data_IF_939560617135
#
_entry.id   IF_939560617135
#
_cell.length_a   1.000
_cell.length_b   1.000
_cell.length_c   1.000
_cell.angle_alpha   90.00
_cell.angle_beta   90.00
_cell.angle_gamma   90.00
#
_symmetry.space_group_name_H-M   'P 1'
#
loop_
_entity.id
_entity.type
_entity.pdbx_description
1 polymer ?
#
# COMPACT_ATOMS: atom_id res chain seq x y z
N UNK A 1 24.87 12.23 3.50
CA UNK A 1 25.84 11.26 4.45
C UNK A 1 25.76 11.55 5.83
N UNK A 2 26.53 13.24 5.59
CA UNK A 2 26.38 14.20 7.18
C UNK A 2 25.79 14.49 8.13
N UNK A 3 24.03 14.39 7.32
CA UNK A 3 22.76 14.40 7.94
C UNK A 3 22.10 13.04 9.03
N UNK A 4 23.07 11.95 8.53
CA UNK A 4 22.38 10.74 8.89
C UNK A 4 22.96 10.75 10.02
N UNK A 5 23.91 10.86 10.28
CA UNK A 5 25.07 11.19 11.62
C UNK A 5 23.86 11.98 12.73
N UNK A 6 24.15 12.91 12.08
CA UNK A 6 23.19 14.15 13.07
C UNK A 6 21.77 13.26 13.63
N UNK A 7 20.85 13.54 12.76
CA UNK A 7 19.62 12.35 12.93
C UNK A 7 19.53 11.49 13.98
N UNK A 8 20.60 10.49 13.54
CA UNK A 8 20.33 9.88 14.80
C UNK A 8 21.33 10.28 16.16
N UNK A 9 22.39 11.06 16.40
CA UNK A 9 22.75 12.01 17.68
C UNK A 9 21.64 12.69 18.15
N UNK A 10 20.56 12.86 18.00
CA UNK A 10 19.56 14.02 18.02
C UNK A 10 18.36 12.80 18.78
N UNK A 11 18.87 11.96 17.69
CA UNK A 11 17.16 10.80 18.38
C UNK A 11 17.64 10.35 19.43
N UNK A 12 19.17 9.92 19.62
CA UNK A 12 20.01 9.19 20.88
C UNK A 12 19.60 9.56 21.84
N UNK A 13 20.13 11.50 21.82
CA UNK A 13 19.93 12.25 23.12
C UNK A 13 18.48 12.47 23.72
N UNK A 14 17.45 12.54 22.25
CA UNK A 14 15.81 12.82 22.66
C UNK A 14 15.77 11.85 23.53
N UNK A 15 16.22 10.04 23.39
CA UNK A 15 15.56 8.79 24.07
C UNK A 15 16.35 8.93 25.35
N UNK A 16 18.03 9.39 25.13
CA UNK A 16 18.68 9.81 26.99
C UNK A 16 17.56 10.87 27.57
N UNK A 17 17.60 11.57 27.42
CA UNK A 17 16.38 12.63 27.74
C UNK A 17 15.37 11.98 28.35
N UNK A 18 14.62 11.17 27.81
CA UNK A 18 13.08 10.75 28.16
C UNK A 18 13.67 9.63 29.41
N UNK A 19 14.97 8.90 29.00
CA UNK A 19 14.85 7.68 29.99
C UNK A 19 15.17 8.19 31.48
N UNK A 20 15.86 9.41 31.12
CA UNK A 20 16.94 9.89 32.27
C UNK A 20 16.46 10.72 33.12
N UNK A 21 15.85 11.62 32.52
CA UNK A 21 15.05 13.35 32.91
C UNK A 21 13.90 13.16 33.26
N UNK A 22 12.93 12.64 32.44
CA UNK A 22 11.48 12.61 32.23
C UNK A 22 10.76 11.80 33.30
N UNK A 23 9.69 12.18 34.54
CA UNK A 23 9.16 11.40 34.76
C UNK A 23 7.39 10.44 34.20
N UNK A 24 7.80 9.27 34.43
CA UNK A 24 6.58 8.73 33.95
C UNK A 24 5.45 9.00 34.78
N UNK A 25 4.52 9.55 34.41
CA UNK A 25 2.90 9.77 34.96
C UNK A 25 2.57 8.01 35.21
N UNK A 26 1.54 8.46 36.32
CA UNK A 26 1.00 6.96 36.92
C UNK A 26 -0.39 7.08 35.86
N UNK A 27 -0.49 6.98 34.58
CA UNK A 27 -1.32 6.72 33.44
C UNK A 27 -0.77 5.84 32.62
N UNK A 28 -1.20 4.34 32.80
CA UNK A 28 -1.00 3.37 31.37
C UNK A 28 -1.65 3.48 30.17
N UNK A 29 -2.77 4.27 30.39
CA UNK A 29 -2.88 4.10 29.13
C UNK A 29 -2.37 5.68 28.04
N UNK A 30 -2.32 6.21 28.59
CA UNK A 30 -1.31 7.66 28.40
C UNK A 30 -0.02 7.53 28.42
N UNK A 31 0.71 6.60 28.63
CA UNK A 31 1.81 5.74 28.84
C UNK A 31 2.09 4.97 27.16
N UNK A 32 1.26 4.05 27.20
CA UNK A 32 1.22 3.57 26.14
C UNK A 32 0.77 3.90 24.70
N UNK A 33 0.20 5.21 25.16
CA UNK A 33 -0.34 5.74 23.82
C UNK A 33 0.90 6.63 23.49
N UNK A 34 1.78 7.18 24.64
CA UNK A 34 3.08 8.13 24.06
C UNK A 34 4.12 6.90 23.81
N UNK A 35 4.27 5.31 24.20
CA UNK A 35 5.20 4.49 23.57
C UNK A 35 5.23 4.51 22.82
N UNK A 36 3.86 4.12 22.13
CA UNK A 36 3.45 3.35 20.51
C UNK A 36 3.87 4.47 19.90
N UNK A 37 3.45 6.01 19.79
CA UNK A 37 3.79 6.70 19.07
C UNK A 37 5.50 7.30 19.10
N UNK A 38 6.34 7.15 20.34
CA UNK A 38 7.51 7.25 20.26
C UNK A 38 8.12 6.00 19.26
N UNK A 39 7.90 4.72 19.73
CA UNK A 39 7.95 3.79 18.73
C UNK A 39 7.66 3.62 17.15
N UNK A 40 6.97 4.67 16.81
CA UNK A 40 6.36 4.36 15.35
C UNK A 40 7.48 6.03 14.96
N UNK A 41 7.59 6.69 15.49
CA UNK A 41 8.94 8.32 14.95
C UNK A 41 10.01 7.75 15.10
N UNK A 42 10.61 6.83 16.04
CA UNK A 42 11.79 6.21 15.88
C UNK A 42 11.78 5.25 14.82
N UNK A 43 10.84 4.18 14.49
CA UNK A 43 11.24 3.12 13.33
C UNK A 43 10.97 4.85 12.16
N UNK A 44 10.06 5.80 11.97
CA UNK A 44 9.70 6.57 10.91
C UNK A 44 11.43 7.16 10.43
N UNK A 45 11.88 7.83 11.28
CA UNK A 45 13.17 8.39 11.60
C UNK A 45 14.54 7.56 11.04
N UNK A 46 14.16 6.31 11.98
CA UNK A 46 15.41 5.51 11.43
C UNK A 46 15.20 5.10 9.59
N UNK A 47 14.02 4.53 9.82
CA UNK A 47 13.57 3.92 7.98
C UNK A 47 13.62 4.83 7.24
N UNK A 48 13.36 6.33 7.03
CA UNK A 48 14.26 7.81 6.28
C UNK A 48 15.17 7.45 5.91
N UNK A 49 16.02 7.58 6.81
CA UNK A 49 17.26 7.34 7.22
C UNK A 49 18.33 6.96 6.15
N UNK A 50 17.63 5.24 6.71
CA UNK A 50 18.56 3.98 5.87
C UNK A 50 17.59 3.28 4.97
N UNK A 51 16.66 3.86 4.55
CA UNK A 51 15.88 2.49 3.16
C UNK A 51 16.64 3.26 2.04
N UNK A 52 17.02 2.58 1.21
CA UNK A 52 17.30 2.76 -0.10
C UNK A 52 16.26 3.54 -0.58
N UNK A 53 16.86 4.68 -1.91
CA UNK A 53 15.73 5.33 -2.63
C UNK A 53 15.11 4.54 -3.28
N UNK A 54 13.74 4.53 -3.37
CA UNK A 54 12.70 4.36 -4.88
C UNK A 54 12.72 4.80 -5.88
N UNK A 55 12.13 4.32 -7.02
CA UNK A 55 12.11 5.25 -8.35
C UNK A 55 11.66 5.98 -8.76
N UNK A 56 11.38 6.95 -7.61
CA UNK A 56 10.74 8.03 -6.70
C UNK A 56 11.81 9.11 -6.87
N UNK A 57 12.12 10.54 -7.43
CA UNK A 57 12.81 11.18 -6.88
C UNK A 57 12.56 12.19 -6.19
N UNK A 58 11.68 12.54 -6.74
CA UNK A 58 10.63 14.42 -6.40
C UNK A 58 9.54 14.16 -5.83
N UNK A 59 9.36 14.98 -4.95
CA UNK A 59 9.62 16.11 -4.41
C UNK A 59 11.13 16.01 -3.86
N UNK A 60 11.70 15.10 -3.25
CA UNK A 60 12.62 14.71 -2.34
C UNK A 60 13.11 13.00 -2.30
N UNK A 61 13.75 12.55 -2.04
CA UNK A 61 13.65 11.10 -2.03
C UNK A 61 13.64 10.65 -0.75
N UNK A 62 13.96 11.49 0.71
CA UNK A 62 13.50 11.42 1.88
C UNK A 62 11.82 11.46 2.39
N UNK A 63 11.46 12.08 1.05
CA UNK A 63 9.71 12.17 1.53
C UNK A 63 9.16 10.48 0.41
N UNK A 64 9.75 9.92 -0.37
CA UNK A 64 9.76 8.76 -1.07
C UNK A 64 9.58 7.89 0.26
N UNK A 65 10.70 7.80 1.08
CA UNK A 65 11.22 6.83 2.17
C UNK A 65 10.45 6.97 3.39
N UNK A 66 9.91 8.06 3.24
CA UNK A 66 9.04 8.31 4.67
C UNK A 66 7.64 7.75 4.52
N UNK A 67 6.96 7.67 2.92
CA UNK A 67 5.86 7.03 2.75
C UNK A 67 6.07 5.74 3.05
N UNK A 68 7.40 4.95 2.16
CA UNK A 68 7.41 3.77 2.41
C UNK A 68 7.72 3.33 3.83
N UNK A 69 8.03 3.79 4.75
CA UNK A 69 8.38 3.48 6.31
C UNK A 69 6.96 3.94 7.15
N UNK A 70 5.80 4.42 6.73
CA UNK A 70 4.23 5.36 6.60
C UNK A 70 3.54 3.50 6.16
N UNK A 71 3.81 3.42 4.86
CA UNK A 71 3.02 2.33 4.78
C UNK A 71 3.46 0.91 5.24
N UNK A 72 4.81 0.67 5.41
CA UNK A 72 5.39 -0.47 6.30
C UNK A 72 4.50 -0.40 7.59
N UNK A 73 4.34 0.81 8.53
CA UNK A 73 4.31 0.92 9.62
C UNK A 73 2.58 0.52 9.95
N UNK A 74 1.54 0.80 8.39
CA UNK A 74 0.60 0.84 8.34
C UNK A 74 0.03 -0.85 7.95
N UNK A 75 0.73 -1.42 7.03
CA UNK A 75 1.29 -3.28 6.83
C UNK A 75 1.10 -3.93 8.37
N UNK A 76 2.03 -3.48 9.20
CA UNK A 76 2.05 -4.18 10.53
C UNK A 76 0.98 -4.18 11.17
N UNK A 77 0.70 -2.82 11.40
CA UNK A 77 -1.08 -2.09 12.05
C UNK A 77 -2.07 -3.21 11.58
N UNK A 78 -2.15 -3.82 10.21
CA UNK A 78 -2.98 -4.60 9.63
C UNK A 78 -2.77 -6.01 9.93
N UNK A 79 -1.46 -6.29 9.97
CA UNK A 79 -1.18 -7.87 10.46
C UNK A 79 -1.77 -7.97 12.03
N UNK A 80 -1.31 -6.87 12.88
CA UNK A 80 -2.12 -6.83 13.97
C UNK A 80 -3.37 -6.83 14.11
N UNK A 81 -4.79 -6.33 13.41
CA UNK A 81 -5.78 -5.77 13.35
C UNK A 81 -5.87 -7.67 12.62
N UNK A 82 -5.51 -7.98 11.89
CA UNK A 82 -5.83 -9.65 11.66
C UNK A 82 -5.72 -10.74 12.81
N UNK A 83 -4.97 -10.71 13.89
CA UNK A 83 -4.98 -11.35 15.05
C UNK A 83 -6.39 -10.82 15.74
N UNK A 84 -7.10 -9.80 15.68
CA UNK A 84 -7.91 -9.07 16.74
C UNK A 84 -9.42 -10.43 16.26
N UNK A 85 -10.30 -10.24 17.40
CA UNK A 85 -11.94 -10.17 16.96
C UNK A 85 -12.74 -8.93 16.53
N UNK A 86 -12.99 -8.98 15.99
CA UNK A 86 -14.26 -7.94 15.17
C UNK A 86 -14.29 -6.82 16.24
N UNK A 87 -14.97 -7.43 17.70
CA UNK A 87 -15.55 -6.58 18.33
C UNK A 87 -13.98 -6.21 19.29
N UNK A 88 -13.17 -6.48 19.56
CA UNK A 88 -11.98 -6.46 19.79
C UNK A 88 -11.21 -5.02 18.89
N UNK A 89 -10.95 -5.50 17.71
CA UNK A 89 -10.88 -4.23 16.23
C UNK A 89 -11.61 -3.26 16.15
N UNK A 90 -12.94 -3.33 16.60
CA UNK A 90 -13.27 -2.54 16.99
C UNK A 90 -13.21 -1.54 18.10
N UNK A 91 -13.04 -1.94 19.08
CA UNK A 91 -12.76 -1.41 20.11
C UNK A 91 -11.34 -0.55 20.34
N UNK A 92 -10.49 -1.59 19.48
CA UNK A 92 -9.06 -0.71 19.77
C UNK A 92 -9.11 0.51 18.63
N UNK A 93 -10.32 0.79 17.65
CA UNK A 93 -10.30 1.85 17.25
C UNK A 93 -10.51 3.02 17.91
N UNK A 94 -11.06 2.60 19.26
CA UNK A 94 -11.37 4.44 19.70
C UNK A 94 -10.26 4.90 20.16
N UNK A 95 -8.82 4.05 20.23
CA UNK A 95 -7.55 5.04 20.49
C UNK A 95 -6.94 5.81 19.59
N UNK A 96 -7.40 5.66 18.40
CA UNK A 96 -7.66 6.68 17.12
C UNK A 96 -8.38 7.82 17.35
N UNK A 97 -9.53 7.29 17.31
CA UNK A 97 -10.94 8.26 17.67
C UNK A 97 -12.24 7.74 18.40
N UNK A 98 -12.10 8.62 19.63
CA UNK A 98 -13.48 8.10 20.74
C UNK A 98 -14.59 7.69 19.74
N UNK A 99 -15.19 7.98 18.56
CA UNK A 99 -16.53 7.74 18.27
C UNK A 99 -16.34 6.42 17.28
N UNK A 100 -15.51 5.72 17.44
CA UNK A 100 -15.69 4.67 16.76
C UNK A 100 -15.63 3.65 17.30
N UNK A 101 -15.51 2.07 16.80
CA UNK A 101 -16.15 0.92 17.94
C UNK A 101 -17.72 0.63 18.02
N UNK A 102 -18.01 1.04 17.45
CA UNK A 102 -19.90 0.70 16.58
C UNK A 102 -19.69 -0.10 15.53
N UNK A 103 -20.97 -1.61 15.57
CA UNK A 103 -20.88 -1.85 14.08
C UNK A 103 -21.14 -0.54 13.24
N UNK A 104 -20.77 -0.90 12.17
CA UNK A 104 -20.85 -0.59 10.92
C UNK A 104 -21.89 -1.06 9.99
N UNK A 105 -22.70 -0.36 9.29
CA UNK A 105 -23.92 -0.59 8.25
C UNK A 105 -23.19 -1.75 6.93
N UNK A 106 -23.50 -3.20 7.22
CA UNK A 106 -23.17 -3.75 5.92
C UNK A 106 -24.03 -3.48 4.83
N UNK A 107 -23.69 -3.06 3.57
CA UNK A 107 -24.90 -2.99 2.45
C UNK A 107 -24.81 -4.23 1.42
N UNK A 108 -25.66 -5.09 1.08
CA UNK A 108 -25.76 -5.88 -0.05
C UNK A 108 -25.94 -5.25 -0.96
N UNK A 109 -25.15 -4.84 -1.92
CA UNK A 109 -25.65 -4.48 -3.30
C UNK A 109 -26.48 -5.13 -4.42
N UNK A 110 -26.13 -6.45 -4.00
CA UNK A 110 -26.64 -7.99 -4.75
C UNK A 110 -28.00 -8.15 -5.09
N UNK A 111 -28.32 -7.38 -4.40
CA UNK A 111 -30.12 -7.59 -4.68
C UNK A 111 -30.94 -7.80 -5.69
N UNK A 112 -31.55 -6.39 -5.77
CA UNK A 112 -32.08 -6.43 -7.24
C UNK A 112 -31.17 -5.83 -8.64
N UNK A 113 -31.25 -7.04 -9.38
CA UNK A 113 -29.94 -6.50 -10.34
C UNK A 113 -30.98 -6.06 -11.68
N UNK A 114 -31.93 -5.71 -11.36
CA UNK A 114 -32.82 -4.76 -12.99
C UNK A 114 -32.24 -3.51 -13.18
N UNK A 115 -31.63 -3.68 -14.16
CA UNK A 115 -31.26 -2.17 -14.45
C UNK A 115 -32.91 -1.04 -14.70
N UNK A 116 -33.71 -1.96 -15.27
CA UNK A 116 -35.11 -0.90 -15.54
C UNK A 116 -36.02 -2.31 -14.95
N UNK A 117 -36.85 -1.72 -13.92
CA UNK A 117 -37.47 -2.35 -13.10
C UNK A 117 -38.98 -2.07 -13.84
N UNK A 118 -40.06 -3.19 -14.37
CA UNK A 118 -41.18 -2.45 -15.55
C UNK A 118 -42.44 -2.47 -13.92
N UNK A 119 -42.14 -3.38 -12.76
CA UNK A 119 -43.12 -3.24 -11.79
C UNK A 119 -42.98 -2.14 -10.58
N UNK A 120 -41.89 -1.07 -10.86
CA UNK A 120 -41.93 -0.15 -10.35
C UNK A 120 -42.28 1.04 -11.17
N UNK A 121 -43.73 1.55 -11.85
CA UNK A 121 -44.28 3.00 -12.46
C UNK A 121 -44.05 3.85 -11.82
N UNK A 122 -43.40 4.09 -10.65
CA UNK A 122 -42.86 5.82 -10.39
C UNK A 122 -41.67 5.92 -10.54
N UNK A 123 -40.24 5.25 -10.17
CA UNK A 123 -39.04 4.75 -10.75
C UNK A 123 -38.28 3.73 -11.32
N UNK A 124 -38.58 3.57 -13.00
CA UNK A 124 -38.28 2.26 -13.15
C UNK A 124 -36.51 2.47 -12.60
N UNK A 125 -35.93 3.22 -12.65
CA UNK A 125 -34.61 2.98 -12.50
C UNK A 125 -33.82 3.47 -11.56
N UNK A 126 -35.00 2.81 -9.92
CA UNK A 126 -34.26 2.95 -8.92
C UNK A 126 -33.06 2.18 -8.21
N UNK A 127 -32.96 1.23 -9.11
CA UNK A 127 -31.79 0.62 -9.01
C UNK A 127 -29.99 0.78 -9.33
N UNK A 128 -30.48 1.82 -10.19
CA UNK A 128 -29.37 2.33 -10.78
C UNK A 128 -28.79 3.46 -9.80
N UNK A 129 -29.79 4.35 -9.32
CA UNK A 129 -29.86 5.49 -8.75
C UNK A 129 -29.20 5.26 -7.13
N UNK A 130 -29.87 4.06 -6.95
CA UNK A 130 -29.11 3.97 -5.28
C UNK A 130 -27.28 3.02 -5.12
N UNK A 131 -26.85 2.41 -6.52
CA UNK A 131 -25.74 2.26 -6.69
C UNK A 131 -24.45 3.21 -6.88
N UNK A 132 -25.65 3.87 -7.55
CA UNK A 132 -24.61 5.48 -7.91
C UNK A 132 -24.31 6.01 -6.65
N UNK A 133 -23.37 5.62 -5.68
CA UNK A 133 -22.72 6.25 -4.18
C UNK A 133 -21.54 6.26 -4.54
N UNK A 134 -20.72 6.56 -3.06
CA UNK A 134 -19.81 8.01 -3.11
C UNK A 134 -18.32 6.41 -3.74
N UNK A 135 -18.58 5.48 -3.99
CA UNK A 135 -17.64 4.71 -4.67
C UNK A 135 -17.64 4.52 -5.97
N UNK A 136 -18.65 4.93 -6.97
CA UNK A 136 -18.59 5.26 -8.26
C UNK A 136 -17.48 6.76 -8.25
N UNK A 137 -17.63 7.59 -7.99
CA UNK A 137 -16.38 8.33 -8.05
C UNK A 137 -14.86 8.37 -7.59
N UNK A 138 -15.18 7.48 -6.04
CA UNK A 138 -13.55 6.71 -5.63
C UNK A 138 -13.31 5.75 -6.66
N UNK A 139 -13.94 5.40 -7.46
CA UNK A 139 -13.42 4.01 -8.03
C UNK A 139 -12.94 4.83 -9.27
N UNK A 140 -13.64 5.86 -10.45
CA UNK A 140 -12.82 6.66 -11.28
C UNK A 140 -11.57 7.65 -10.76
N UNK A 141 -11.46 8.13 -9.87
CA UNK A 141 -10.00 8.73 -9.29
C UNK A 141 -9.25 7.80 -8.89
N UNK A 142 -9.79 6.36 -8.08
CA UNK A 142 -8.50 5.96 -7.79
C UNK A 142 -7.77 5.03 -8.90
N UNK A 143 -8.54 4.80 -10.03
CA UNK A 143 -8.20 4.55 -11.39
C UNK A 143 -7.32 5.24 -12.10
N UNK A 144 -7.53 6.34 -12.15
CA UNK A 144 -7.14 7.95 -12.59
C UNK A 144 -5.59 7.76 -12.12
N UNK A 145 -5.64 8.02 -10.52
CA UNK A 145 -4.21 7.97 -9.46
C UNK A 145 -3.32 7.00 -10.00
N UNK A 146 -4.24 5.96 -9.80
CA UNK A 146 -3.16 4.56 -10.59
C UNK A 146 -2.62 4.47 -11.16
N UNK A 147 -3.52 4.91 -12.57
CA UNK A 147 -2.96 5.22 -13.73
C UNK A 147 -1.20 6.14 -14.04
N UNK A 148 -1.54 7.11 -13.66
CA UNK A 148 -0.80 8.16 -13.27
C UNK A 148 0.91 7.24 -12.46
N UNK A 149 0.62 6.45 -11.82
CA UNK A 149 1.60 5.95 -11.26
C UNK A 149 2.30 4.56 -11.67
N UNK A 150 1.50 3.82 -12.26
CA UNK A 150 1.83 2.96 -13.13
C UNK A 150 2.12 3.19 -14.94
N UNK A 151 1.68 4.01 -15.71
CA UNK A 151 1.64 4.94 -16.16
C UNK A 151 1.88 3.71 -17.38
N UNK A 152 0.58 2.60 -17.79
CA UNK A 152 0.76 1.53 -19.12
C UNK A 152 -0.99 1.28 -18.85
N UNK A 153 -1.31 1.16 -19.70
CA UNK A 153 -2.71 0.94 -20.24
C UNK A 153 -3.27 -0.35 -20.00
N UNK A 154 -2.14 -1.55 -20.41
CA UNK A 154 -2.87 -3.05 -20.67
C UNK A 154 -2.60 -3.12 -18.89
N UNK A 155 -1.37 -3.02 -18.25
CA UNK A 155 -1.31 -3.03 -17.20
C UNK A 155 -2.84 -2.73 -16.41
N UNK A 156 -2.77 -1.45 -16.19
CA UNK A 156 -3.72 -0.64 -15.35
C UNK A 156 -4.86 -1.99 -16.10
N UNK A 157 -5.81 -2.00 -16.98
CA UNK A 157 -6.64 -2.70 -17.60
C UNK A 157 -6.85 -3.97 -16.75
N UNK A 158 -5.82 -4.96 -17.06
CA UNK A 158 -5.85 -6.31 -16.09
C UNK A 158 -6.08 -6.43 -14.90
N UNK A 159 -5.31 -5.47 -13.91
CA UNK A 159 -5.51 -5.52 -12.48
C UNK A 159 -6.67 -4.53 -12.61
N UNK A 160 -7.58 -3.92 -13.50
CA UNK A 160 -8.77 -3.38 -13.04
C UNK A 160 -9.74 -4.78 -13.09
N UNK A 161 -9.64 -5.70 -14.06
CA UNK A 161 -10.52 -7.31 -14.24
C UNK A 161 -9.97 -7.95 -12.95
N UNK A 162 -8.90 -7.76 -12.61
CA UNK A 162 -8.47 -8.66 -11.84
C UNK A 162 -8.72 -8.43 -10.19
N UNK A 163 -9.23 -7.27 -9.92
CA UNK A 163 -9.82 -7.00 -8.78
C UNK A 163 -11.60 -7.46 -8.92
N UNK A 164 -12.03 -6.80 -9.70
CA UNK A 164 -13.69 -7.53 -10.03
C UNK A 164 -13.64 -8.87 -9.56
N UNK A 165 -12.36 -9.80 -10.08
CA UNK A 165 -12.73 -11.33 -10.04
C UNK A 165 -12.41 -11.77 -8.16
N UNK A 166 -11.26 -10.58 -8.08
CA UNK A 166 -11.23 -11.06 -6.26
C UNK A 166 -12.35 -10.18 -5.44
N UNK A 167 -13.34 -9.67 -5.69
CA UNK A 167 -14.36 -9.39 -5.35
C UNK A 167 -15.47 -10.48 -5.69
N UNK A 168 -15.73 -10.73 -6.75
CA UNK A 168 -16.32 -11.98 -6.98
C UNK A 168 -16.27 -13.27 -5.92
N UNK A 169 -14.86 -13.04 -5.72
CA UNK A 169 -14.27 -14.23 -5.09
C UNK A 169 -14.55 -14.00 -3.59
N UNK A 170 -14.39 -12.85 -3.31
CA UNK A 170 -14.37 -12.70 -1.45
C UNK A 170 -15.96 -12.26 -1.50
N UNK A 171 -17.39 -12.23 -2.06
CA UNK A 171 -18.36 -11.90 -1.90
C UNK A 171 -19.32 -12.58 -1.00
N UNK A 172 -18.66 -13.44 -0.26
CA UNK A 172 -19.19 -14.98 0.44
C UNK A 172 -18.57 -14.32 1.93
N UNK A 173 -17.31 -13.32 1.88
CA UNK A 173 -16.72 -12.77 2.99
C UNK A 173 -17.23 -11.34 3.42
N UNK A 174 -17.67 -10.92 2.40
CA UNK A 174 -17.49 -9.11 2.39
C UNK A 174 -18.91 -9.33 1.73
N UNK A 175 -20.42 -8.84 2.19
CA UNK A 175 -21.98 -8.58 1.73
C UNK A 175 -21.43 -7.41 0.75
N UNK A 176 -20.57 -6.09 1.30
CA UNK A 176 -20.94 -5.03 0.34
C UNK A 176 -19.78 -5.54 -0.68
N UNK A 177 -19.71 -6.56 -1.49
CA UNK A 177 -18.69 -7.11 -2.75
C UNK A 177 -19.46 -8.01 -3.05
N UNK A 178 -20.91 -7.93 -3.12
CA UNK A 178 -21.89 -8.55 -3.59
C UNK A 178 -22.58 -7.69 -4.07
N UNK A 179 -22.08 -7.30 -5.46
CA UNK A 179 -22.68 -6.36 -6.31
C UNK A 179 -23.35 -7.17 -7.86
N UNK A 180 -24.37 -6.11 -8.49
CA UNK A 180 -24.96 -6.69 -9.67
C UNK A 180 -24.01 -7.10 -10.73
N UNK A 181 -24.01 -7.79 -11.75
CA UNK A 181 -23.26 -8.14 -12.68
C UNK A 181 -23.09 -6.68 -13.79
N UNK A 182 -23.66 -6.15 -14.16
CA UNK A 182 -23.77 -4.79 -14.83
C UNK A 182 -23.03 -3.57 -14.28
N UNK A 183 -22.53 -3.73 -12.42
CA UNK A 183 -22.10 -2.73 -11.68
C UNK A 183 -20.73 -3.54 -11.80
N UNK A 184 -20.77 -4.51 -11.48
CA UNK A 184 -18.87 -4.76 -11.83
C UNK A 184 -18.16 -4.68 -13.69
N UNK A 185 -18.72 -5.28 -14.27
CA UNK A 185 -18.61 -5.30 -15.80
C UNK A 185 -18.58 -3.62 -16.02
N UNK A 186 -19.88 -3.01 -15.87
CA UNK A 186 -20.42 -2.26 -16.97
C UNK A 186 -19.69 -1.04 -16.04
N UNK A 187 -20.66 -0.89 -15.10
CA UNK A 187 -20.44 0.39 -13.81
C UNK A 187 -18.88 0.35 -13.63
N UNK A 188 -18.33 -0.60 -13.15
CA UNK A 188 -17.14 -0.55 -12.45
C UNK A 188 -15.79 -0.79 -13.65
N UNK A 189 -15.72 -1.99 -14.36
CA UNK A 189 -14.87 -1.63 -15.29
C UNK A 189 -14.72 -1.21 -16.40
N UNK A 190 -15.65 -0.62 -17.19
CA UNK A 190 -15.79 -0.06 -18.20
C UNK A 190 -15.85 1.20 -17.97
N UNK A 191 -17.01 1.73 -17.56
CA UNK A 191 -17.16 3.04 -17.08
C UNK A 191 -16.39 4.22 -16.33
N UNK A 192 -16.39 3.63 -14.78
CA UNK A 192 -15.31 4.12 -13.62
C UNK A 192 -13.97 4.22 -14.15
N UNK A 193 -13.18 2.29 -14.19
CA UNK A 193 -12.08 1.97 -14.11
C UNK A 193 -11.55 2.55 -15.36
N UNK A 194 -12.51 2.33 -16.71
CA UNK A 194 -11.63 2.06 -17.92
C UNK A 194 -11.95 4.25 -18.10
N UNK A 195 -13.15 4.41 -17.53
CA UNK A 195 -12.39 6.09 -17.96
C UNK A 195 -11.60 6.54 -17.07
N UNK A 196 -11.97 6.41 -15.99
CA UNK A 196 -10.59 6.88 -14.98
C UNK A 196 -9.01 6.17 -15.50
N UNK A 197 -8.43 5.28 -15.96
CA UNK A 197 -7.28 5.15 -16.64
C UNK A 197 -7.53 5.44 -18.01
N UNK A 198 -8.48 5.87 -18.76
CA UNK A 198 -7.87 6.68 -20.30
C UNK A 198 -7.89 8.25 -19.87
N UNK A 199 -8.76 8.53 -18.87
CA UNK A 199 -8.28 10.07 -18.22
C UNK A 199 -6.94 10.07 -17.90
N UNK A 200 -6.19 9.13 -16.96
CA UNK A 200 -5.02 8.66 -16.90
C UNK A 200 -3.58 8.97 -17.48
N UNK A 201 -4.35 8.24 -18.69
CA UNK A 201 -3.47 8.06 -20.19
C UNK A 201 -2.97 9.57 -20.71
N UNK A 202 -4.40 9.67 -21.12
CA UNK A 202 -4.98 11.28 -20.98
C UNK A 202 -3.64 12.38 -20.98
N UNK A 203 -3.69 12.36 -19.81
CA UNK A 203 -3.20 13.35 -18.66
C UNK A 203 -1.45 13.34 -18.79
N UNK A 204 -1.24 11.82 -18.66
CA UNK A 204 0.22 11.37 -19.18
C UNK A 204 0.25 11.91 -20.44
N UNK A 205 0.05 11.67 -21.48
CA UNK A 205 0.48 12.19 -22.92
C UNK A 205 0.51 13.76 -22.31
N UNK A 206 -0.48 14.80 -22.14
CA UNK A 206 -1.07 16.27 -21.90
C UNK A 206 0.40 16.43 -21.80
N UNK A 207 1.14 16.31 -19.96
CA UNK A 207 2.06 16.20 -19.65
C UNK A 207 3.27 15.77 -20.51
N UNK A 208 3.59 14.86 -21.45
CA UNK A 208 4.73 14.65 -21.97
C UNK A 208 5.32 13.41 -21.34
N UNK A 209 5.04 12.85 -19.92
CA UNK A 209 5.14 11.99 -19.05
C UNK A 209 5.51 10.67 -20.14
N UNK A 210 6.60 9.78 -19.76
CA UNK A 210 7.12 8.62 -20.02
C UNK A 210 6.01 7.88 -19.79
N UNK A 211 5.87 6.83 -20.62
CA UNK A 211 4.81 5.38 -20.06
C UNK A 211 6.37 4.28 -19.74
N UNK A 212 5.76 3.70 -19.30
CA UNK A 212 5.92 2.04 -19.13
C UNK A 212 5.70 1.31 -20.34
N UNK A 213 6.31 -0.10 -20.16
CA UNK A 213 6.04 -1.20 -21.34
C UNK A 213 6.52 -2.65 -20.37
N UNK A 214 5.27 -2.56 -19.15
CA UNK A 214 5.73 -4.39 -18.50
C UNK A 214 5.54 -5.62 -19.17
N UNK A 215 4.90 -5.39 -20.26
CA UNK A 215 4.70 -6.63 -21.59
C UNK A 215 6.43 -7.03 -21.85
N UNK A 216 7.55 -7.06 -21.22
CA UNK A 216 8.78 -7.61 -21.66
C UNK A 216 8.53 -8.92 -22.46
N UNK A 217 7.96 -9.91 -21.81
CA UNK A 217 7.89 -11.15 -22.19
C UNK A 217 7.29 -11.28 -23.97
N UNK A 218 6.26 -10.12 -24.46
CA UNK A 218 5.65 -10.28 -25.65
C UNK A 218 7.23 -10.41 -26.69
N UNK A 219 8.15 -9.52 -26.06
CA UNK A 219 9.46 -9.17 -27.03
C UNK A 219 10.27 -10.23 -27.30
N UNK A 220 10.34 -11.50 -26.45
CA UNK A 220 10.56 -12.88 -26.44
C UNK A 220 10.04 -13.99 -28.09
N UNK A 221 10.19 -14.59 -28.55
CA UNK A 221 8.91 -14.65 -30.14
C UNK A 221 8.75 -16.43 -29.35
N UNK A 222 10.00 -16.90 -28.83
CA UNK A 222 9.79 -18.37 -28.36
C UNK A 222 9.18 -18.98 -27.21
N UNK A 223 8.67 -19.74 -27.04
CA UNK A 223 8.11 -20.33 -25.83
C UNK A 223 9.48 -20.80 -25.44
N UNK A 224 10.09 -21.34 -25.66
CA UNK A 224 10.69 -21.49 -24.50
C UNK A 224 11.94 -20.66 -23.99
N UNK A 225 12.25 -19.51 -24.73
CA UNK A 225 12.41 -18.30 -23.88
C UNK A 225 11.95 -17.38 -23.19
N UNK A 226 10.40 -18.03 -23.36
CA UNK A 226 9.91 -17.34 -22.02
C UNK A 226 10.17 -18.05 -20.96
N UNK A 227 10.10 -18.97 -21.22
CA UNK A 227 9.81 -19.71 -19.90
C UNK A 227 11.23 -19.80 -18.88
N UNK A 228 12.43 -19.71 -20.20
CA UNK A 228 13.68 -20.05 -19.77
C UNK A 228 13.89 -18.26 -18.90
N UNK A 229 13.23 -17.33 -19.20
CA UNK A 229 13.18 -15.66 -18.83
C UNK A 229 12.32 -16.08 -17.71
N UNK A 230 11.29 -16.54 -17.39
CA UNK A 230 10.36 -16.79 -16.08
C UNK A 230 11.32 -17.69 -14.89
N UNK A 231 11.91 -18.70 -15.53
CA UNK A 231 12.77 -19.61 -14.54
C UNK A 231 13.95 -18.61 -13.59
N UNK A 232 14.73 -17.96 -14.87
CA UNK A 232 15.80 -17.07 -14.29
C UNK A 232 15.63 -16.00 -13.71
N UNK A 233 13.91 -15.42 -13.48
CA UNK A 233 13.81 -14.37 -12.01
C UNK A 233 13.92 -15.04 -10.93
N UNK A 234 13.80 -16.43 -10.52
CA UNK A 234 13.98 -16.92 -9.15
C UNK A 234 15.58 -18.06 -8.81
N UNK A 235 16.19 -17.33 -10.11
CA UNK A 235 17.54 -17.26 -9.56
C UNK A 235 18.38 -16.36 -8.76
N UNK A 236 19.59 -16.72 -8.43
CA UNK A 236 20.13 -15.52 -7.59
C UNK A 236 21.08 -14.96 -9.01
N UNK A 237 20.86 -13.26 -8.92
CA UNK A 237 21.72 -12.43 -9.54
C UNK A 237 23.04 -13.12 -10.04
N UNK A 238 24.16 -13.38 -9.13
CA UNK A 238 24.92 -13.88 -9.31
C UNK A 238 25.28 -14.90 -8.26
N UNK A 239 25.80 -15.80 -9.42
CA UNK A 239 26.58 -17.54 -8.38
C UNK A 239 27.86 -17.36 -7.71
N UNK A 240 28.81 -16.06 -7.43
CA UNK A 240 29.79 -15.69 -7.15
C UNK A 240 29.49 -15.98 -5.70
N UNK A 241 30.40 -16.88 -5.00
CA UNK A 241 31.03 -16.86 -3.53
C UNK A 241 31.38 -15.62 -2.79
N UNK A 242 30.92 -15.04 -1.90
CA UNK A 242 31.81 -14.15 -1.36
C UNK A 242 32.23 -14.36 0.19
N UNK A 243 33.92 -14.56 -0.13
CA UNK A 243 34.18 -14.61 1.16
C UNK A 243 34.86 -13.72 2.24
N UNK A 244 34.54 -13.55 3.13
CA UNK A 244 34.94 -12.26 3.71
C UNK A 244 35.95 -11.79 4.45
N UNK A 245 36.62 -12.95 4.99
CA UNK A 245 38.03 -13.35 5.45
C UNK A 245 38.31 -12.09 6.28
N UNK A 246 37.85 -12.04 7.29
CA UNK A 246 38.14 -10.70 8.43
C UNK A 246 39.16 -10.76 9.01
N UNK A 247 40.07 -12.07 9.01
CA UNK A 247 41.56 -11.90 9.66
C UNK A 247 42.65 -11.95 8.59
N UNK A 248 42.49 -11.66 7.39
CA UNK A 248 43.43 -12.28 6.21
C UNK A 248 44.13 -10.33 6.29
N UNK A 249 43.89 -9.72 7.36
CA UNK A 249 44.89 -8.34 7.06
C UNK A 249 44.47 -7.77 8.96
N UNK A 250 45.22 -6.47 9.01
CA UNK A 250 45.15 -6.14 10.19
C UNK A 250 43.86 -5.16 10.03
N UNK A 251 44.81 -4.43 9.14
CA UNK A 251 43.35 -3.40 8.87
C UNK A 251 41.86 -4.04 8.78
N UNK A 252 41.72 -5.18 8.29
CA UNK A 252 40.57 -5.43 8.11
C UNK A 252 39.70 -6.33 9.73
N UNK A 253 40.52 -6.55 10.12
CA UNK A 253 40.83 -7.38 11.68
C UNK A 253 40.14 -5.99 12.55
N UNK A 254 40.94 -4.66 12.64
CA UNK A 254 40.68 -3.79 12.87
C UNK A 254 39.49 -2.61 12.74
N UNK A 255 39.15 -2.91 11.41
CA UNK A 255 37.35 -2.65 11.39
C UNK A 255 36.55 -3.49 11.65
N UNK A 256 36.61 -4.76 11.89
CA UNK A 256 35.97 -5.73 12.45
C UNK A 256 36.07 -4.73 14.42
N UNK A 257 36.65 -4.80 14.89
CA UNK A 257 36.70 -4.28 16.19
C UNK A 257 36.18 -3.28 16.39
N UNK A 258 36.59 -2.08 15.52
CA UNK A 258 36.23 -0.59 15.31
C UNK A 258 34.24 -0.89 15.14
N UNK A 259 33.48 -1.87 14.27
CA UNK A 259 32.33 -2.35 14.24
C UNK A 259 32.04 -2.78 15.48
N UNK A 260 32.82 -3.29 16.43
CA UNK A 260 32.11 -4.10 17.40
C UNK A 260 32.08 -3.25 18.51
N UNK A 261 32.76 -2.05 18.89
CA UNK A 261 33.20 -0.67 19.49
C UNK A 261 32.20 0.01 19.44
N UNK A 262 31.01 -0.41 18.16
CA UNK A 262 30.00 1.09 18.68
C UNK A 262 28.89 0.25 18.15
#
# INVERSE_FOLDING_TARGET
RAHTLTVLFILTCALGYVTLLEETPQDTAYNTKRGIVASILVFLCFGVTQAKDGPFSRPHPAYWRFWLCVSVVYELFLIFILFQTVQDGRQFMKYIDPHLGVPLPERDYGGNCLIYDPGNGTDPFHNIWDKLDGFVPAHFFGWYLKTLMIRDWWMCMIISVMFEFLEYSLEHQLPNFSECWWDHWIMDVILCNGLGIYCGMKTLSWLSLKTYKWQGLWNIPTYKGKMKRIVFQFTPYSWVKFEWKPASSLRRWLAVCGIIFV
#
